data_IF_157263417483
#
_entry.id   IF_157263417483
#
_cell.length_a   1.000
_cell.length_b   1.000
_cell.length_c   1.000
_cell.angle_alpha   90.00
_cell.angle_beta   90.00
_cell.angle_gamma   90.00
#
_symmetry.space_group_name_H-M   'P 1'
#
loop_
_entity.id
_entity.type
_entity.pdbx_description
1 polymer ?
#
# COMPACT_ATOMS: atom_id res chain seq x y z
N UNK A 1 16.87 9.71 13.47
CA UNK A 1 15.65 9.89 14.02
C UNK A 1 14.77 9.04 13.11
N UNK A 2 13.80 8.01 13.66
CA UNK A 2 12.83 7.36 13.27
C UNK A 2 11.51 7.94 13.44
N UNK A 3 10.27 8.24 12.48
CA UNK A 3 9.21 8.36 12.14
C UNK A 3 8.76 6.85 11.92
N UNK A 4 7.11 7.03 12.76
CA UNK A 4 6.07 5.81 12.69
C UNK A 4 5.19 6.50 11.94
N UNK A 5 4.47 6.26 10.94
CA UNK A 5 2.99 6.37 10.32
C UNK A 5 2.45 5.00 10.18
N UNK A 6 0.72 5.37 10.77
CA UNK A 6 -0.16 4.22 10.55
C UNK A 6 -1.51 4.82 9.78
N UNK A 7 -2.22 3.21 9.25
CA UNK A 7 -3.86 3.76 9.14
C UNK A 7 -4.01 2.59 9.04
N UNK A 8 -5.39 2.50 9.36
CA UNK A 8 -6.12 1.28 9.62
C UNK A 8 -7.83 1.42 9.25
N UNK A 9 -8.84 0.38 8.33
CA UNK A 9 -9.62 0.90 8.27
C UNK A 9 -10.34 -1.26 8.45
N UNK A 10 -11.73 -1.22 8.73
CA UNK A 10 -12.20 -2.55 8.58
C UNK A 10 -12.79 -2.10 7.05
N UNK A 11 -13.08 -3.87 6.71
CA UNK A 11 -13.54 -3.78 5.30
C UNK A 11 -14.62 -4.97 5.17
N UNK A 12 -15.61 -5.20 4.61
CA UNK A 12 -17.06 -5.71 4.59
C UNK A 12 -16.28 -6.89 3.17
N UNK A 13 -15.54 -8.02 3.28
CA UNK A 13 -14.65 -8.83 2.48
C UNK A 13 -13.50 -9.31 2.65
N UNK A 14 -12.72 -10.74 2.16
CA UNK A 14 -11.90 -11.38 2.95
C UNK A 14 -10.96 -10.65 2.35
N UNK A 15 -9.88 -11.34 3.28
CA UNK A 15 -8.42 -10.84 2.00
C UNK A 15 -7.93 -10.81 1.11
N UNK A 16 -8.33 -12.22 0.40
CA UNK A 16 -8.27 -12.57 -1.18
C UNK A 16 -9.32 -12.05 -1.94
N UNK A 17 -9.80 -10.62 -1.33
CA UNK A 17 -10.68 -9.81 -2.60
C UNK A 17 -9.99 -8.48 -1.88
N UNK A 18 -8.92 -9.01 -1.72
CA UNK A 18 -8.23 -7.62 -1.33
C UNK A 18 -7.32 -7.29 -1.87
N UNK A 19 -6.56 -8.91 -2.00
CA UNK A 19 -5.33 -9.19 -2.39
C UNK A 19 -5.03 -9.60 -4.00
N UNK A 20 -6.97 -9.74 -4.39
CA UNK A 20 -6.86 -10.08 -5.77
C UNK A 20 -6.61 -8.41 -6.70
N UNK A 21 -7.30 -7.39 -6.10
CA UNK A 21 -7.20 -5.90 -6.83
C UNK A 21 -5.42 -5.71 -6.59
N UNK A 22 -5.08 -5.47 -5.36
CA UNK A 22 -3.86 -5.31 -4.60
C UNK A 22 -2.56 -5.94 -6.00
N UNK A 23 -2.65 -7.12 -5.99
CA UNK A 23 -1.69 -7.62 -6.94
C UNK A 23 -1.21 -7.25 -8.05
N UNK A 24 -2.40 -6.51 -9.09
CA UNK A 24 -2.10 -6.53 -10.12
C UNK A 24 -1.42 -4.98 -10.11
N UNK A 25 -0.30 -4.55 -9.45
CA UNK A 25 0.35 -3.54 -9.81
C UNK A 25 0.19 -2.61 -10.92
N UNK A 26 0.52 -3.09 -12.18
CA UNK A 26 0.13 -1.80 -12.99
C UNK A 26 -1.45 -1.32 -13.16
N UNK A 27 -2.36 -2.17 -12.36
CA UNK A 27 -3.11 -1.70 -12.74
C UNK A 27 -3.26 -0.47 -11.49
N UNK A 28 -2.76 -0.44 -10.72
CA UNK A 28 -3.00 0.60 -9.38
C UNK A 28 -3.66 1.92 -10.11
N UNK A 29 -2.85 2.59 -11.12
CA UNK A 29 -3.29 4.12 -11.49
C UNK A 29 -5.09 3.71 -11.57
N UNK A 30 -5.26 2.60 -12.28
CA UNK A 30 -7.21 2.91 -12.56
C UNK A 30 -8.18 3.43 -11.48
N UNK A 31 -7.41 2.48 -10.21
CA UNK A 31 -8.48 2.67 -9.15
C UNK A 31 -8.27 3.33 -7.90
N UNK A 32 -6.50 4.18 -8.12
CA UNK A 32 -6.12 4.67 -7.39
C UNK A 32 -5.50 5.82 -7.42
N UNK A 33 -5.91 7.01 -6.89
CA UNK A 33 -5.86 8.44 -7.54
C UNK A 33 -4.09 8.74 -6.90
N UNK A 34 -4.09 8.36 -6.23
CA UNK A 34 -2.67 8.79 -5.34
C UNK A 34 -1.74 8.12 -5.81
N UNK A 35 -1.68 6.69 -6.96
CA UNK A 35 -0.61 6.18 -7.99
C UNK A 35 -1.11 6.83 -9.46
N UNK A 36 0.12 7.44 -9.76
CA UNK A 36 0.16 8.07 -11.11
C UNK A 36 0.55 6.48 -11.77
N UNK A 37 1.51 5.95 -11.77
CA UNK A 37 2.02 4.61 -12.22
C UNK A 37 2.54 3.78 -11.70
N UNK A 38 2.67 2.67 -11.61
CA UNK A 38 3.48 1.44 -11.00
C UNK A 38 4.16 0.45 -11.69
N UNK A 39 4.95 -0.39 -12.11
CA UNK A 39 5.36 -1.28 -13.05
C UNK A 39 6.63 -2.02 -12.46
N UNK A 40 6.29 -3.13 -12.25
CA UNK A 40 7.69 -4.18 -12.12
C UNK A 40 9.27 -4.00 -13.10
N UNK A 41 10.16 -3.98 -12.44
CA UNK A 41 11.69 -3.33 -12.93
C UNK A 41 12.42 -4.52 -12.79
N UNK A 42 12.28 -5.43 -12.26
CA UNK A 42 13.44 -6.78 -11.34
C UNK A 42 12.56 -7.40 -10.95
N UNK A 43 12.95 -8.91 -11.32
CA UNK A 43 12.32 -10.11 -10.60
C UNK A 43 10.95 -10.46 -10.81
N UNK A 44 10.79 -11.39 -10.34
CA UNK A 44 8.88 -12.27 -10.66
C UNK A 44 8.32 -11.26 -9.43
N UNK A 45 6.94 -10.90 -10.04
CA UNK A 45 5.97 -10.09 -8.92
C UNK A 45 5.72 -10.69 -7.74
N UNK A 46 6.21 -10.00 -6.84
CA UNK A 46 6.07 -9.97 -5.34
C UNK A 46 6.64 -11.25 -4.53
N UNK A 47 7.84 -11.56 -5.50
CA UNK A 47 8.75 -12.16 -4.64
C UNK A 47 9.73 -11.49 -3.86
N UNK A 48 10.26 -11.43 -2.33
CA UNK A 48 11.39 -11.24 -1.73
C UNK A 48 12.49 -10.91 -2.79
N UNK A 49 13.03 -9.41 -2.90
CA UNK A 49 13.79 -8.82 -3.60
C UNK A 49 13.40 -8.40 -4.99
N UNK A 50 12.33 -8.63 -5.14
CA UNK A 50 11.87 -8.12 -6.86
C UNK A 50 12.03 -6.83 -6.47
N UNK A 51 11.57 -5.86 -7.61
CA UNK A 51 11.70 -4.45 -7.42
C UNK A 51 10.86 -3.98 -8.77
N UNK A 52 10.35 -2.86 -7.79
CA UNK A 52 9.50 -2.38 -8.66
C UNK A 52 9.33 -0.54 -8.55
N UNK A 53 8.80 0.24 -9.39
CA UNK A 53 8.52 1.89 -9.57
C UNK A 53 7.44 1.97 -8.58
N UNK A 54 7.64 2.98 -7.88
CA UNK A 54 6.37 3.10 -6.96
C UNK A 54 5.91 4.81 -7.56
N UNK A 55 5.08 5.00 -8.53
CA UNK A 55 4.76 6.26 -9.32
C UNK A 55 4.16 6.85 -8.02
N UNK A 56 4.32 8.20 -7.58
CA UNK A 56 2.74 8.57 -6.78
C UNK A 56 2.37 10.01 -7.60
N UNK A 57 1.40 10.02 -7.65
CA UNK A 57 0.57 11.48 -8.06
C UNK A 57 0.56 12.05 -6.66
N UNK A 58 0.33 11.80 -5.46
CA UNK A 58 -0.05 12.97 -4.56
C UNK A 58 1.04 12.38 -2.93
N UNK A 59 1.18 12.77 -2.10
CA UNK A 59 0.73 14.45 -2.00
C UNK A 59 1.95 14.95 -3.34
N UNK A 60 2.85 14.41 -3.91
CA UNK A 60 3.86 15.51 -4.80
C UNK A 60 3.90 14.08 -5.91
N UNK A 61 4.32 14.51 -7.18
CA UNK A 61 4.65 13.99 -8.16
C UNK A 61 5.88 13.71 -7.67
N UNK A 62 6.22 12.12 -7.95
CA UNK A 62 7.90 11.40 -7.70
C UNK A 62 7.51 9.97 -7.86
N UNK A 63 8.71 9.59 -8.25
CA UNK A 63 8.81 8.19 -8.72
C UNK A 63 9.64 7.25 -7.50
N UNK A 64 9.47 6.50 -6.85
CA UNK A 64 10.67 5.76 -6.07
C UNK A 64 10.77 4.11 -6.28
N UNK A 65 11.96 3.88 -6.92
CA UNK A 65 12.62 2.64 -6.96
C UNK A 65 12.15 1.82 -5.43
N UNK A 66 11.60 0.70 -5.98
CA UNK A 66 11.01 0.11 -4.16
C UNK A 66 11.55 -1.20 -4.46
N UNK A 67 12.14 -2.14 -3.40
CA UNK A 67 12.35 -3.56 -3.62
C UNK A 67 11.53 -4.33 -2.14
N UNK A 68 10.77 -5.25 -2.42
CA UNK A 68 10.18 -6.56 -1.81
C UNK A 68 10.76 -6.87 -0.45
N UNK A 69 10.51 -7.08 0.35
CA UNK A 69 11.03 -7.27 1.83
C UNK A 69 10.38 -8.54 2.43
N UNK A 70 9.17 -8.73 2.00
CA UNK A 70 8.95 -9.82 2.44
C UNK A 70 7.30 -9.74 1.84
N UNK A 71 6.55 -11.01 1.80
CA UNK A 71 5.04 -11.08 0.56
C UNK A 71 4.70 -12.14 1.34
N UNK A 72 3.85 -12.40 1.82
CA UNK A 72 2.77 -13.49 2.60
C UNK A 72 1.73 -13.15 2.07
N UNK A 73 0.90 -13.59 0.35
CA UNK A 73 -0.28 -13.63 0.02
C UNK A 73 -1.31 -14.39 0.48
N UNK A 74 -2.77 -14.18 0.80
CA UNK A 74 -3.14 -12.43 0.89
C UNK A 74 -2.79 -11.70 1.75
N UNK A 75 -2.23 -11.78 3.14
CA UNK A 75 -2.55 -11.19 4.28
C UNK A 75 -1.38 -10.00 4.30
N UNK A 76 -0.06 -10.28 3.80
CA UNK A 76 1.14 -9.42 4.22
C UNK A 76 2.09 -9.13 2.81
N UNK A 77 2.36 -7.52 3.12
CA UNK A 77 3.42 -7.32 1.97
C UNK A 77 4.29 -6.40 2.47
N UNK A 78 5.45 -6.46 2.33
CA UNK A 78 6.24 -4.71 2.30
C UNK A 78 7.04 -4.81 1.66
N UNK A 79 7.75 -3.62 1.60
CA UNK A 79 8.48 -3.06 0.75
C UNK A 79 9.39 -1.56 1.20
N UNK A 80 10.69 -1.38 0.77
CA UNK A 80 11.56 -0.19 0.97
C UNK A 80 11.98 0.47 -0.20
N UNK A 81 11.93 1.90 0.00
CA UNK A 81 12.17 2.55 -1.13
C UNK A 81 13.33 3.41 0.06
N UNK A 82 13.93 4.21 -0.96
CA UNK A 82 14.91 5.31 -0.53
C UNK A 82 14.85 6.55 -1.40
N UNK A 83 14.36 8.16 -0.61
CA UNK A 83 14.37 9.07 -1.70
C UNK A 83 14.70 10.50 -0.90
N UNK A 84 15.40 11.26 -1.40
CA UNK A 84 15.63 12.43 -0.48
C UNK A 84 16.34 12.61 0.78
N UNK A 85 17.12 11.83 0.79
CA UNK A 85 17.97 11.27 2.20
C UNK A 85 16.99 10.52 3.12
N UNK A 86 15.94 9.83 3.12
CA UNK A 86 14.97 9.41 3.64
C UNK A 86 14.63 8.16 3.03
N UNK A 87 14.97 6.94 4.13
CA UNK A 87 14.03 5.50 3.28
C UNK A 87 13.05 4.99 4.63
N UNK A 88 12.47 4.86 3.84
CA UNK A 88 11.28 3.95 3.67
C UNK A 88 10.50 2.81 3.71
N UNK A 89 10.43 1.94 5.23
CA UNK A 89 9.65 0.90 4.36
C UNK A 89 8.34 0.68 5.09
N UNK A 90 7.52 0.33 4.16
CA UNK A 90 6.02 0.40 4.02
C UNK A 90 5.45 -0.54 4.09
N UNK A 91 4.40 -1.22 4.65
CA UNK A 91 4.08 -2.37 5.02
C UNK A 91 2.51 -2.26 4.70
N UNK A 92 1.89 -3.63 4.51
CA UNK A 92 0.50 -3.72 4.58
C UNK A 92 0.06 -5.09 4.90
N UNK A 93 -0.74 -5.28 5.95
CA UNK A 93 -1.80 -6.28 6.35
C UNK A 93 -3.10 -6.18 6.13
N UNK A 94 -3.72 -7.72 5.58
CA UNK A 94 -4.88 -7.41 5.93
C UNK A 94 -5.16 -8.97 6.67
N UNK A 95 -6.14 -8.47 7.78
CA UNK A 95 -6.03 -9.40 8.72
C UNK A 95 -7.34 -9.79 8.84
N UNK A 96 -8.15 -11.57 8.70
CA UNK A 96 -8.86 -11.76 8.20
C UNK A 96 -9.86 -11.77 9.70
N UNK A 97 -11.12 -11.11 10.14
CA UNK A 97 -11.54 -10.84 11.06
C UNK A 97 -12.71 -12.43 11.82
N UNK A 98 -13.14 -12.73 13.04
CA UNK A 98 -14.06 -13.36 13.41
C UNK A 98 -15.37 -13.29 12.61
N UNK A 99 -15.56 -12.09 12.29
CA UNK A 99 -17.03 -11.72 12.34
C UNK A 99 -17.37 -11.57 10.63
N UNK A 100 -16.31 -12.36 9.46
CA UNK A 100 -15.87 -12.09 8.55
C UNK A 100 -15.72 -11.44 7.46
N UNK A 101 -14.94 -9.93 8.05
CA UNK A 101 -14.48 -8.59 8.15
C UNK A 101 -12.91 -8.80 8.02
N UNK A 102 -12.32 -7.93 7.05
CA UNK A 102 -10.86 -7.62 6.88
C UNK A 102 -10.67 -6.56 7.65
N UNK A 103 -9.19 -6.60 8.49
CA UNK A 103 -8.66 -5.53 9.14
C UNK A 103 -7.45 -5.42 8.41
N UNK A 104 -7.77 -3.83 7.54
CA UNK A 104 -6.97 -3.58 6.90
C UNK A 104 -6.15 -2.62 7.48
N UNK A 105 -4.49 -2.65 7.38
CA UNK A 105 -3.50 -2.19 8.05
C UNK A 105 -2.28 -1.39 6.95
N UNK A 106 -1.82 -0.32 7.38
CA UNK A 106 -0.54 0.17 6.81
C UNK A 106 0.07 0.93 7.44
N UNK A 107 1.67 0.97 7.56
CA UNK A 107 2.53 1.51 8.28
C UNK A 107 3.38 1.89 7.63
N UNK A 108 4.08 3.09 8.14
CA UNK A 108 5.82 3.48 7.17
C UNK A 108 6.44 3.39 8.30
N UNK A 109 7.89 2.98 8.25
CA UNK A 109 8.88 3.61 8.96
C UNK A 109 9.59 4.59 8.20
N UNK A 110 9.88 5.42 8.55
CA UNK A 110 11.21 6.94 7.86
C UNK A 110 12.09 6.34 8.55
N UNK A 111 13.58 7.13 8.02
CA UNK A 111 14.79 6.91 8.76
C UNK A 111 15.82 7.75 7.87
N UNK A 112 16.44 8.45 8.74
CA UNK A 112 17.45 8.89 7.76
C UNK A 112 17.95 10.45 7.69
N UNK A 113 18.82 11.10 7.20
CA UNK A 113 18.77 12.42 6.97
C UNK A 113 17.57 13.62 6.91
N UNK A 114 17.16 12.91 5.71
CA UNK A 114 16.27 13.80 5.17
C UNK A 114 14.57 13.76 6.09
N UNK A 115 14.48 12.66 7.53
CA UNK A 115 13.69 13.15 8.30
C UNK A 115 13.46 14.59 9.54
N UNK A 116 14.38 14.99 9.40
CA UNK A 116 14.69 16.53 9.73
C UNK A 116 13.75 17.60 8.90
N UNK A 117 13.07 17.36 7.89
CA UNK A 117 12.32 17.82 6.99
C UNK A 117 10.53 17.25 6.16
N UNK A 118 10.49 16.18 7.97
CA UNK A 118 9.32 15.63 7.97
C UNK A 118 8.87 16.46 8.89
N UNK A 119 8.17 17.64 9.19
CA UNK A 119 7.31 18.68 10.02
C UNK A 119 5.67 18.11 9.99
N UNK A 120 5.03 18.37 10.42
CA UNK A 120 3.43 18.37 10.61
C UNK A 120 2.91 18.20 9.11
N UNK A 121 3.02 19.19 8.47
CA UNK A 121 2.12 19.18 7.42
C UNK A 121 2.75 18.20 6.33
N UNK A 122 3.62 17.39 6.52
CA UNK A 122 3.99 15.82 5.78
C UNK A 122 3.45 15.48 5.95
N UNK A 123 3.35 14.94 7.40
CA UNK A 123 2.93 13.92 7.67
C UNK A 123 1.44 13.47 7.80
N UNK A 124 0.65 14.63 7.82
CA UNK A 124 -0.57 14.63 7.75
C UNK A 124 -0.87 14.46 6.13
N UNK A 125 -0.03 14.62 5.68
CA UNK A 125 -0.39 14.49 3.83
C UNK A 125 -0.14 12.78 3.85
N UNK A 126 0.59 12.26 4.43
CA UNK A 126 1.09 11.13 3.98
C UNK A 126 -0.03 10.25 4.70
N UNK A 127 -0.65 10.34 6.02
CA UNK A 127 -1.74 10.09 6.50
C UNK A 127 -2.71 10.22 5.75
N UNK A 128 -3.05 11.29 4.69
CA UNK A 128 -4.15 11.34 3.66
C UNK A 128 -3.82 10.05 2.87
N UNK A 129 -2.22 10.31 2.21
CA UNK A 129 -2.16 9.07 1.31
C UNK A 129 -2.55 7.84 1.84
N UNK A 130 -2.61 7.54 2.64
CA UNK A 130 -2.98 6.08 3.20
C UNK A 130 -4.15 6.11 3.36
N UNK A 131 -5.00 6.96 4.10
CA UNK A 131 -6.53 6.83 3.91
C UNK A 131 -7.04 7.13 2.54
N UNK A 132 -6.61 7.47 1.49
CA UNK A 132 -7.00 8.03 0.35
C UNK A 132 -7.08 6.67 -0.54
N UNK A 133 -5.22 5.43 -0.24
CA UNK A 133 -5.01 4.41 -0.54
C UNK A 133 -6.35 3.14 -0.48
N UNK A 134 -6.50 3.05 1.13
CA UNK A 134 -7.05 2.28 1.51
C UNK A 134 -9.03 2.27 1.14
N UNK A 135 -9.29 3.86 1.06
CA UNK A 135 -10.41 3.91 0.99
C UNK A 135 -10.94 3.41 -0.67
N UNK A 136 -10.08 3.82 -1.22
CA UNK A 136 -10.21 3.38 -2.76
C UNK A 136 -10.22 1.68 -2.83
N UNK A 137 -8.71 1.10 -2.33
CA UNK A 137 -8.62 -0.28 -1.74
C UNK A 137 -10.14 -0.81 -1.61
N UNK A 138 -10.28 -0.43 -0.45
CA UNK A 138 -11.77 -1.15 0.11
C UNK A 138 -13.24 -0.93 -0.36
N UNK A 139 -12.86 0.03 -1.47
CA UNK A 139 -14.45 0.02 -2.54
C UNK A 139 -14.30 -1.07 -3.31
N UNK A 140 -13.13 -1.51 -4.16
CA UNK A 140 -13.07 -2.13 -5.37
C UNK A 140 -12.85 -3.54 -4.47
N UNK A 141 -12.51 -3.94 -3.53
CA UNK A 141 -12.60 -5.40 -3.00
C UNK A 141 -13.60 -5.55 -2.73
N UNK A 142 -14.61 -4.92 -1.50
CA UNK A 142 -16.25 -4.89 -1.27
C UNK A 142 -16.77 -5.07 -2.77
N UNK A 143 -16.30 -4.79 -3.63
CA UNK A 143 -17.21 -4.69 -4.77
C UNK A 143 -16.76 -6.16 -5.55
N UNK A 144 -15.59 -6.32 -4.99
CA UNK A 144 -15.70 -8.05 -5.64
C UNK A 144 -15.78 -8.78 -5.06
N UNK A 145 -16.29 -8.72 -3.60
CA UNK A 145 -16.65 -9.89 -2.50
C UNK A 145 -18.28 -9.73 -2.87
N UNK A 146 -19.26 -8.75 -3.29
CA UNK A 146 -20.50 -9.01 -3.80
C UNK A 146 -21.06 -9.41 -4.71
N UNK A 147 -19.74 -9.16 -5.68
CA UNK A 147 -20.05 -9.95 -6.97
C UNK A 147 -19.64 -11.26 -6.68
N UNK A 148 -18.77 -11.53 -6.27
CA UNK A 148 -18.48 -13.44 -6.03
C UNK A 148 -19.63 -14.28 -5.06
N UNK A 149 -20.30 -12.88 -4.30
CA UNK A 149 -21.48 -13.92 -3.73
C UNK A 149 -22.65 -13.72 -4.62
N UNK A 150 -22.98 -12.96 -5.57
CA UNK A 150 -24.21 -12.72 -6.71
C UNK A 150 -23.67 -13.97 -7.66
N UNK A 151 -22.59 -14.63 -7.48
CA UNK A 151 -22.61 -15.72 -8.47
C UNK A 151 -22.58 -16.82 -7.64
N UNK A 152 -22.58 -17.17 -6.34
CA UNK A 152 -22.92 -18.19 -5.58
C UNK A 152 -23.97 -18.57 -5.07
#
# INVERSE_FOLDING_TARGET
>A
MAIHLEHSVSAKCRPEHIWQKFENLDQWSWWNRVISQSKWQEGQPWQKGSRFLLGLARPMSMEVPVEILECAPPQKVGWVGKFFGVRAEHWFSFEPQPDGTTLMKTWEDFSGPGTLFFGNGRRKAVLKLYADWFEALKFEAERIAREAAARS
#
